data_IF_572345945994
#
_entry.id   IF_572345945994
#
_cell.length_a   1.000
_cell.length_b   1.000
_cell.length_c   1.000
_cell.angle_alpha   90.00
_cell.angle_beta   90.00
_cell.angle_gamma   90.00
#
_symmetry.space_group_name_H-M   'P 1'
#
loop_
_entity.id
_entity.type
_entity.pdbx_description
1 polymer ?
#
# COMPACT_ATOMS: atom_id res chain seq x y z
N UNK A 1 -24.33 9.34 12.35
CA UNK A 1 -23.69 8.31 13.32
C UNK A 1 -22.19 9.50 13.50
N UNK A 2 -20.78 9.12 14.11
CA UNK A 2 -20.06 10.04 13.95
C UNK A 2 -18.88 8.84 13.30
N UNK A 3 -18.06 9.84 12.74
CA UNK A 3 -17.25 8.99 11.51
C UNK A 3 -16.01 8.18 12.04
N UNK A 4 -15.26 7.74 13.56
CA UNK A 4 -14.78 6.70 13.58
C UNK A 4 -15.25 5.60 13.67
N UNK A 5 -16.51 5.84 14.53
CA UNK A 5 -17.13 4.37 14.80
C UNK A 5 -17.65 4.12 13.37
N UNK A 6 -17.80 4.52 12.70
CA UNK A 6 -18.19 4.52 11.36
C UNK A 6 -17.36 3.33 10.55
N UNK A 7 -16.01 4.18 10.67
CA UNK A 7 -14.51 3.42 9.92
C UNK A 7 -14.15 2.52 10.57
N UNK A 8 -14.41 2.34 12.05
CA UNK A 8 -14.17 0.95 12.36
C UNK A 8 -14.63 0.06 12.02
N UNK A 9 -16.40 -0.25 11.90
CA UNK A 9 -17.28 -0.93 11.45
C UNK A 9 -17.00 -1.06 10.30
N UNK A 10 -16.89 -0.04 9.12
CA UNK A 10 -16.85 -0.68 7.76
C UNK A 10 -15.48 -1.65 7.59
N UNK A 11 -13.92 -1.04 7.81
CA UNK A 11 -12.89 -1.77 8.43
C UNK A 11 -13.24 -2.93 8.99
N UNK A 12 -13.92 -3.65 9.39
CA UNK A 12 -13.97 -4.88 10.23
C UNK A 12 -15.11 -5.68 9.25
N UNK A 13 -15.92 -5.16 8.65
CA UNK A 13 -16.79 -5.70 7.33
C UNK A 13 -15.72 -5.79 6.49
N UNK A 14 -14.99 -5.08 6.09
CA UNK A 14 -14.42 -5.27 4.75
C UNK A 14 -13.48 -6.44 4.98
N UNK A 15 -12.77 -5.92 5.71
CA UNK A 15 -11.76 -7.28 6.52
C UNK A 15 -11.78 -9.09 6.74
N UNK A 16 -13.79 -8.76 6.87
CA UNK A 16 -14.31 -10.16 6.97
C UNK A 16 -14.58 -10.40 5.72
N UNK A 17 -14.86 -9.83 4.66
CA UNK A 17 -15.88 -10.29 3.21
C UNK A 17 -15.00 -10.01 1.99
N UNK A 18 -13.72 -9.29 2.26
CA UNK A 18 -13.12 -8.92 0.74
C UNK A 18 -11.68 -10.19 0.85
N UNK A 19 -11.48 -10.17 1.57
CA UNK A 19 -10.05 -11.03 2.10
C UNK A 19 -8.86 -9.95 1.61
N UNK A 20 -8.82 -8.73 1.51
CA UNK A 20 -8.21 -7.96 1.11
C UNK A 20 -7.12 -7.66 2.74
N UNK A 21 -6.30 -6.84 2.78
CA UNK A 21 -5.15 -6.26 3.54
C UNK A 21 -5.84 -4.92 3.96
N UNK A 22 -6.39 -4.52 5.26
CA UNK A 22 -7.68 -2.97 5.50
C UNK A 22 -6.20 -2.44 6.11
N UNK A 23 -5.94 -1.02 5.98
CA UNK A 23 -5.17 -0.47 6.38
C UNK A 23 -5.91 1.03 7.05
N UNK A 24 -5.67 1.68 8.12
CA UNK A 24 -6.75 2.47 8.11
C UNK A 24 -5.60 3.81 8.34
N UNK A 25 -6.40 5.38 8.19
CA UNK A 25 -5.13 6.39 8.33
C UNK A 25 -3.70 6.70 7.68
N UNK A 26 -4.14 5.84 6.60
CA UNK A 26 -2.73 5.79 5.33
C UNK A 26 -2.44 7.55 5.32
N UNK A 27 -1.38 7.78 5.55
CA UNK A 27 -0.25 9.27 5.61
C UNK A 27 0.15 8.92 3.80
N UNK A 28 -0.11 9.90 2.94
CA UNK A 28 0.98 9.81 1.78
C UNK A 28 1.86 11.22 2.19
N UNK A 29 3.44 10.71 2.07
CA UNK A 29 4.49 11.82 2.54
C UNK A 29 4.55 13.00 1.10
N UNK A 30 4.03 12.97 0.47
CA UNK A 30 3.85 13.61 -0.65
C UNK A 30 2.71 15.15 -0.17
N UNK A 31 3.62 15.88 -0.83
CA UNK A 31 3.18 17.19 -0.87
C UNK A 31 1.66 17.49 -0.35
N UNK A 32 1.46 17.99 1.15
CA UNK A 32 -0.04 18.11 1.32
C UNK A 32 -0.37 17.62 2.37
N UNK A 33 0.11 16.53 3.28
CA UNK A 33 -0.21 15.87 3.67
C UNK A 33 -1.72 15.44 3.88
N UNK A 34 -2.28 14.65 2.55
CA UNK A 34 -3.61 13.70 2.12
C UNK A 34 -3.21 12.97 3.36
N UNK A 35 -4.21 12.33 4.19
CA UNK A 35 -4.66 10.76 4.91
C UNK A 35 -5.78 10.56 4.32
N UNK A 36 -5.51 8.81 3.66
CA UNK A 36 -6.61 8.41 2.78
C UNK A 36 -7.48 7.61 4.39
N UNK A 37 -8.36 7.25 4.44
CA UNK A 37 -9.55 7.25 5.62
C UNK A 37 -9.19 5.68 5.80
N UNK A 38 -9.31 4.82 4.95
CA UNK A 38 -9.28 3.09 4.84
C UNK A 38 -8.26 3.19 3.12
N UNK A 39 -7.60 2.13 3.46
CA UNK A 39 -6.91 1.45 2.56
C UNK A 39 -7.36 0.06 1.93
N UNK A 40 -7.98 -0.53 0.90
CA UNK A 40 -7.90 -2.38 0.88
C UNK A 40 -6.32 -2.39 -0.21
N UNK A 41 -5.26 -3.17 0.45
CA UNK A 41 -5.32 -3.98 -0.77
C UNK A 41 -5.09 -5.15 -1.21
N UNK A 42 -6.08 -5.76 -2.20
CA UNK A 42 -5.68 -6.95 -2.82
C UNK A 42 -5.31 -7.64 -2.86
N UNK A 43 -4.88 -8.76 -2.37
CA UNK A 43 -3.03 -10.20 -2.35
C UNK A 43 -2.88 -10.38 -3.78
N UNK A 44 -2.08 -9.89 -4.45
CA UNK A 44 -1.57 -10.53 -6.00
C UNK A 44 -1.36 -12.16 -5.65
N UNK A 45 -0.75 -12.88 -6.26
CA UNK A 45 -0.33 -13.94 -6.55
C UNK A 45 1.17 -14.46 -5.56
N UNK A 46 1.88 -13.20 -5.83
CA UNK A 46 3.31 -12.97 -4.76
C UNK A 46 3.17 -12.37 -3.76
N UNK A 47 1.95 -12.53 -3.17
CA UNK A 47 1.78 -11.28 -1.73
C UNK A 47 2.78 -12.46 -0.47
N UNK A 48 1.76 -13.83 -0.55
CA UNK A 48 2.34 -14.74 0.55
C UNK A 48 3.97 -14.63 0.50
N UNK A 49 4.86 -15.05 -0.49
CA UNK A 49 5.99 -15.17 -0.77
C UNK A 49 6.43 -13.55 0.04
N UNK A 50 5.75 -12.60 -0.51
CA UNK A 50 6.04 -10.86 0.03
C UNK A 50 6.34 -11.37 1.56
N UNK A 51 5.00 -11.96 1.95
CA UNK A 51 4.67 -10.84 3.42
C UNK A 51 5.83 -12.54 4.15
N UNK A 52 6.22 -13.15 3.90
CA UNK A 52 7.16 -13.99 4.53
C UNK A 52 8.40 -13.78 4.47
N UNK A 53 8.61 -11.92 4.10
CA UNK A 53 10.02 -11.60 3.70
C UNK A 53 10.02 -10.64 4.90
N UNK A 54 10.32 -10.77 6.58
CA UNK A 54 10.48 -9.95 7.52
C UNK A 54 11.62 -9.60 7.99
N UNK A 55 12.11 -8.61 9.21
CA UNK A 55 12.93 -7.84 9.07
C UNK A 55 13.57 -9.03 10.13
N UNK A 56 12.86 -10.54 10.47
CA UNK A 56 13.34 -11.52 11.20
C UNK A 56 14.22 -12.55 9.91
N UNK A 57 14.01 -12.61 9.01
CA UNK A 57 14.23 -13.33 7.66
C UNK A 57 15.26 -12.77 7.21
N UNK A 58 15.20 -11.36 7.18
CA UNK A 58 16.20 -10.62 6.08
C UNK A 58 17.08 -10.53 7.34
N UNK A 59 18.62 -10.75 6.69
CA UNK A 59 20.20 -10.18 7.58
C UNK A 59 20.03 -8.72 7.67
N UNK A 60 20.01 -8.13 8.86
CA UNK A 60 20.22 -6.96 9.17
C UNK A 60 21.28 -6.17 8.24
N UNK A 61 22.53 -6.39 7.74
CA UNK A 61 23.34 -5.78 7.04
C UNK A 61 22.90 -5.50 5.99
N UNK A 62 21.51 -6.45 5.62
CA UNK A 62 21.56 -6.31 4.01
C UNK A 62 20.18 -5.39 4.15
N UNK A 63 19.59 -5.18 5.26
CA UNK A 63 18.25 -3.86 5.50
C UNK A 63 19.31 -2.37 5.40
N UNK A 64 20.72 -2.61 5.82
CA UNK A 64 21.26 -1.50 6.14
C UNK A 64 22.20 -0.99 4.76
N UNK A 65 22.71 -2.21 4.09
CA UNK A 65 23.16 -1.72 2.79
C UNK A 65 22.65 -0.83 2.10
N UNK A 66 23.23 0.27 1.62
CA UNK A 66 22.82 1.10 0.41
C UNK A 66 22.66 1.00 -0.99
N UNK A 67 21.33 -0.28 -0.85
CA UNK A 67 21.13 -0.87 -1.78
C UNK A 67 19.70 -0.61 -2.31
N UNK A 68 19.31 0.04 -3.38
CA UNK A 68 17.68 0.73 -3.53
C UNK A 68 17.03 -0.21 -4.24
N UNK A 69 15.18 -0.06 -4.56
CA UNK A 69 14.50 -1.08 -5.14
C UNK A 69 14.73 -0.82 -6.70
N UNK A 70 14.83 -2.01 -7.45
CA UNK A 70 15.36 -1.96 -8.83
C UNK A 70 16.88 -1.49 -9.39
N UNK A 71 17.44 -0.36 -8.25
CA UNK A 71 18.75 0.24 -8.83
C UNK A 71 19.97 -1.14 -8.47
N UNK A 72 20.44 -1.42 -9.19
CA UNK A 72 21.84 -2.53 -9.19
C UNK A 72 22.72 -1.97 -9.10
N UNK A 73 24.23 -2.36 -8.03
CA UNK A 73 24.82 -1.88 -7.18
C UNK A 73 25.89 -3.24 -7.49
N UNK A 74 27.09 -2.64 -7.41
CA UNK A 74 28.18 -3.54 -7.12
C UNK A 74 27.98 -3.87 -5.81
N UNK A 75 28.72 -4.86 -5.67
CA UNK A 75 28.61 -5.51 -4.10
C UNK A 75 29.47 -4.63 -3.60
N UNK A 76 31.10 -4.64 -3.80
CA UNK A 76 31.54 -3.69 -3.10
C UNK A 76 31.33 -1.99 -2.33
N UNK A 77 30.19 -1.60 -3.41
CA UNK A 77 29.80 -0.53 -2.92
C UNK A 77 28.80 -0.34 -2.18
N UNK A 78 27.70 -1.88 -2.14
CA UNK A 78 26.26 -2.10 -1.25
C UNK A 78 27.25 -2.13 -0.16
N UNK A 79 28.44 -2.89 0.22
CA UNK A 79 28.99 -3.41 1.87
C UNK A 79 30.24 -2.55 1.67
N UNK A 80 30.25 -1.37 1.89
CA UNK A 80 31.90 -0.79 2.33
C UNK A 80 32.51 -1.40 3.53
N UNK A 81 33.69 -1.09 3.25
CA UNK A 81 34.88 -1.63 3.92
C UNK A 81 34.25 -3.15 4.43
N UNK A 82 33.85 -4.10 4.09
CA UNK A 82 33.77 -5.13 4.38
C UNK A 82 34.58 -6.50 3.75
N UNK A 83 34.98 -7.92 3.72
CA UNK A 83 35.01 -8.86 3.46
C UNK A 83 34.04 -8.89 1.95
N UNK A 84 35.16 -9.11 1.16
CA UNK A 84 34.18 -10.13 0.16
C UNK A 84 33.35 -11.29 0.33
N UNK A 85 33.98 -11.86 1.05
CA UNK A 85 33.23 -12.79 1.51
C UNK A 85 32.13 -13.00 2.28
N UNK A 86 31.99 -11.98 3.33
CA UNK A 86 30.96 -11.65 4.24
C UNK A 86 30.09 -11.00 3.06
N UNK A 87 30.54 -9.78 2.49
CA UNK A 87 28.98 -9.73 1.42
C UNK A 87 28.58 -10.18 0.58
N UNK A 88 29.55 -11.51 0.38
CA UNK A 88 28.53 -12.44 -0.60
C UNK A 88 27.39 -13.48 0.41
N UNK A 89 28.39 -13.59 1.17
CA UNK A 89 27.39 -14.20 2.30
C UNK A 89 26.08 -13.89 2.72
N UNK A 90 26.31 -12.49 2.96
CA UNK A 90 25.11 -11.66 3.62
C UNK A 90 24.41 -11.41 2.25
N UNK A 91 24.54 -11.14 0.92
CA UNK A 91 23.87 -11.32 0.20
C UNK A 91 22.82 -12.41 -0.20
N UNK A 92 23.87 -13.49 -0.14
CA UNK A 92 23.32 -15.04 -0.12
C UNK A 92 22.04 -15.50 0.12
N UNK A 93 22.18 -15.04 1.59
CA UNK A 93 21.06 -15.04 2.47
C UNK A 93 19.81 -14.13 2.51
N UNK A 94 20.12 -12.88 1.83
CA UNK A 94 19.27 -11.78 1.70
C UNK A 94 18.37 -12.36 -0.02
N UNK A 95 19.18 -12.84 -0.41
CA UNK A 95 18.84 -13.76 -1.84
C UNK A 95 17.33 -15.12 -2.05
N UNK A 96 17.80 -15.57 -0.50
CA UNK A 96 17.26 -16.62 -0.41
C UNK A 96 16.05 -16.44 0.36
N UNK A 97 15.94 -15.40 1.35
CA UNK A 97 14.98 -14.37 1.93
C UNK A 97 14.05 -13.84 0.92
N UNK A 98 14.55 -13.87 0.40
CA UNK A 98 13.39 -12.54 -1.23
C UNK A 98 13.67 -11.59 -1.64
N UNK A 99 14.36 -10.75 -0.51
CA UNK A 99 14.91 -9.43 -0.39
C UNK A 99 15.81 -8.82 -1.22
N UNK A 100 16.74 -9.38 -2.06
CA UNK A 100 17.64 -9.06 -2.58
C UNK A 100 17.69 -10.17 -4.10
N UNK A 101 17.78 -9.45 -5.27
CA UNK A 101 18.58 -10.18 -6.22
C UNK A 101 19.77 -9.83 -6.82
N UNK A 102 20.71 -10.69 -7.29
CA UNK A 102 21.80 -10.73 -7.93
C UNK A 102 22.18 -10.79 -9.16
N UNK A 103 23.16 -10.03 -9.93
CA UNK A 103 23.42 -10.32 -11.32
C UNK A 103 24.71 -10.24 -11.55
N UNK A 104 25.25 -10.62 -12.96
CA UNK A 104 26.45 -10.35 -12.72
C UNK A 104 26.79 -9.52 -14.28
N UNK A 105 27.34 -8.54 -14.31
CA UNK A 105 27.84 -8.13 -15.46
C UNK A 105 29.60 -7.51 -15.65
N UNK A 106 29.76 -7.81 -16.90
CA UNK A 106 31.20 -7.90 -17.24
C UNK A 106 32.24 -8.27 -15.83
N UNK A 107 31.91 -9.32 -15.30
CA UNK A 107 32.98 -10.36 -14.28
C UNK A 107 32.45 -9.90 -12.93
N UNK A 108 31.98 -8.38 -12.81
CA UNK A 108 31.47 -7.78 -11.30
C UNK A 108 30.08 -8.38 -11.23
N UNK A 109 30.21 -8.57 -9.48
CA UNK A 109 28.64 -9.03 -8.85
C UNK A 109 28.24 -7.33 -8.52
N UNK A 110 26.79 -7.51 -9.10
CA UNK A 110 25.92 -6.65 -8.50
C UNK A 110 24.78 -6.71 -7.44
N UNK A 111 24.17 -5.98 -6.64
CA UNK A 111 22.98 -6.62 -5.83
C UNK A 111 22.34 -5.77 -6.03
N UNK A 112 20.71 -5.82 -6.35
CA UNK A 112 19.67 -4.80 -5.90
C UNK A 112 18.27 -5.16 -5.12
N UNK A 113 17.76 -4.54 -4.54
CA UNK A 113 16.58 -4.57 -3.65
C UNK A 113 15.42 -5.13 -4.89
N UNK A 114 14.77 -6.67 -4.52
CA UNK A 114 13.79 -7.24 -5.41
C UNK A 114 12.48 -6.05 -5.34
N UNK A 115 12.10 -5.70 -6.75
CA UNK A 115 10.92 -5.30 -7.18
C UNK A 115 9.73 -6.04 -7.40
N UNK A 116 8.50 -6.46 -6.47
CA UNK A 116 7.83 -7.45 -6.74
C UNK A 116 6.59 -6.67 -6.81
N UNK A 117 5.72 -5.16 -7.05
CA UNK A 117 4.61 -4.70 -6.26
C UNK A 117 3.58 -5.30 -7.54
N UNK A 118 3.70 -5.73 -8.87
CA UNK A 118 2.41 -6.22 -9.52
C UNK A 118 2.40 -7.42 -9.31
N UNK A 119 3.24 -8.56 -8.26
CA UNK A 119 3.11 -9.78 -8.55
C UNK A 119 2.13 -9.51 -7.11
N UNK A 120 2.88 -8.77 -6.16
CA UNK A 120 2.14 -8.85 -4.73
C UNK A 120 0.93 -8.26 -4.84
N UNK A 121 0.57 -7.02 -4.64
CA UNK A 121 -0.46 -6.81 -5.39
C UNK A 121 -1.82 -6.49 -6.30
N UNK A 122 -2.85 -7.00 -6.61
CA UNK A 122 -3.75 -7.36 -7.42
C UNK A 122 -4.21 -6.17 -7.76
N UNK A 123 -4.87 -5.19 -6.55
CA UNK A 123 -5.49 -4.31 -7.04
C UNK A 123 -5.38 -3.12 -5.51
N UNK A 124 -5.17 -2.01 -5.32
CA UNK A 124 -5.79 -0.68 -4.37
C UNK A 124 -6.83 -0.18 -4.35
N UNK A 125 -7.42 -0.22 -3.46
CA UNK A 125 -8.82 0.44 -3.14
C UNK A 125 -8.86 1.53 -2.33
N UNK A 126 -8.59 2.84 -2.51
CA UNK A 126 -8.50 4.25 -1.93
C UNK A 126 -9.79 4.21 -1.16
N UNK A 127 -10.42 4.56 0.18
CA UNK A 127 -11.80 4.53 0.49
C UNK A 127 -12.42 5.88 1.14
N UNK A 128 -12.44 6.78 1.20
CA UNK A 128 -13.08 8.37 2.00
C UNK A 128 -14.18 8.47 2.56
N UNK A 129 -14.06 7.92 4.34
CA UNK A 129 -15.15 7.82 5.07
C UNK A 129 -16.42 9.47 5.07
N UNK A 130 -17.67 9.32 4.96
CA UNK A 130 -18.25 10.35 5.12
C UNK A 130 -19.77 9.58 4.93
N UNK A 131 -20.29 8.86 6.74
CA UNK A 131 -21.19 8.53 6.98
C UNK A 131 -22.81 10.18 7.17
N UNK A 132 -22.11 10.55 6.73
CA UNK A 132 -23.60 11.83 6.46
C UNK A 132 -23.34 12.85 5.38
N UNK A 133 -24.02 12.86 4.12
CA UNK A 133 -23.73 13.49 2.98
C UNK A 133 -24.08 14.79 3.34
N UNK A 134 -25.34 14.83 4.23
CA UNK A 134 -26.12 16.16 4.42
C UNK A 134 -24.97 17.41 4.69
N UNK A 135 -23.45 16.97 5.39
CA UNK A 135 -22.60 18.05 5.93
C UNK A 135 -21.67 17.49 4.98
N UNK A 136 -21.32 17.72 3.69
CA UNK A 136 -19.88 17.29 3.11
C UNK A 136 -18.96 17.69 3.42
N UNK A 137 -18.54 19.10 3.76
CA UNK A 137 -17.32 20.08 3.80
C UNK A 137 -16.50 20.13 2.48
N UNK A 138 -15.18 19.78 3.10
CA UNK A 138 -14.22 19.52 1.69
C UNK A 138 -14.57 18.29 0.92
N UNK A 139 -15.29 17.18 0.84
CA UNK A 139 -15.37 16.03 0.75
C UNK A 139 -15.10 15.99 -1.09
N UNK A 140 -15.55 17.16 -2.04
CA UNK A 140 -15.23 16.91 -3.52
C UNK A 140 -14.03 17.10 -3.63
N UNK A 141 -13.48 18.53 -3.33
CA UNK A 141 -11.82 18.57 -2.84
C UNK A 141 -11.11 17.53 -2.26
N UNK A 142 -11.63 16.86 -1.94
CA UNK A 142 -10.77 15.59 -0.58
C UNK A 142 -10.85 14.65 -1.97
N UNK A 143 -11.72 14.24 -2.54
CA UNK A 143 -12.23 12.90 -3.51
C UNK A 143 -11.06 13.39 -4.60
N UNK A 144 -11.34 14.32 -5.15
CA UNK A 144 -10.57 14.82 -6.38
C UNK A 144 -9.19 14.80 -5.96
N UNK A 145 -8.66 15.58 -4.79
CA UNK A 145 -6.94 15.03 -4.72
C UNK A 145 -6.55 13.45 -4.58
N UNK A 146 -7.60 12.56 -4.05
CA UNK A 146 -7.62 10.92 -4.21
C UNK A 146 -7.28 10.50 -5.02
N UNK A 147 -8.16 10.41 -6.26
CA UNK A 147 -8.14 10.50 -7.55
C UNK A 147 -6.83 10.84 -8.72
N UNK A 148 -6.24 12.47 -8.30
CA UNK A 148 -5.07 12.53 -9.07
C UNK A 148 -3.82 12.07 -8.38
N UNK A 149 -4.22 11.64 -6.84
CA UNK A 149 -3.22 11.20 -7.12
C UNK A 149 -2.20 9.87 -7.64
N UNK A 150 -3.20 9.23 -8.32
CA UNK A 150 -2.73 7.86 -9.18
C UNK A 150 -2.12 6.78 -8.36
N UNK A 151 -2.68 6.93 -7.11
CA UNK A 151 -1.94 5.39 -6.24
C UNK A 151 -3.13 4.71 -6.20
N UNK A 152 -4.16 4.60 -6.00
CA UNK A 152 -5.50 4.00 -6.40
C UNK A 152 -5.88 3.40 -7.66
N UNK A 153 -6.17 2.50 -7.67
CA UNK A 153 -6.60 1.50 -8.81
C UNK A 153 -8.48 1.91 -8.60
N UNK A 154 -9.00 2.49 -7.76
CA UNK A 154 -9.93 2.59 -7.53
C UNK A 154 -9.89 3.63 -5.95
N UNK A 155 -10.97 4.83 -6.09
CA UNK A 155 -11.56 5.58 -5.27
C UNK A 155 -13.21 5.28 -5.22
N UNK A 156 -13.13 5.53 -3.32
CA UNK A 156 -14.52 5.18 -3.21
C UNK A 156 -14.65 5.66 -1.64
N UNK A 157 -16.21 6.60 -2.20
CA UNK A 157 -16.77 7.26 -1.24
C UNK A 157 -17.88 5.99 -0.19
N UNK A 158 -17.60 5.91 1.24
CA UNK A 158 -18.11 4.75 1.49
C UNK A 158 -19.12 6.10 2.61
N UNK A 159 -20.79 6.11 2.55
CA UNK A 159 -21.59 6.26 3.45
C UNK A 159 -22.63 5.46 4.40
N UNK A 160 -22.83 6.10 5.16
CA UNK A 160 -24.43 5.62 5.32
C UNK A 160 -26.16 6.38 5.34
N UNK A 161 -25.43 7.61 4.31
CA UNK A 161 -26.40 8.16 4.12
C UNK A 161 -27.36 7.45 2.91
N UNK A 162 -28.55 8.00 2.45
CA UNK A 162 -29.42 7.50 1.21
C UNK A 162 -28.70 8.38 0.24
N UNK A 163 -28.12 8.24 -0.60
CA UNK A 163 -27.60 8.68 -2.22
C UNK A 163 -28.62 9.07 -2.90
N UNK A 164 -28.52 10.33 -2.92
CA UNK A 164 -29.75 11.05 -3.99
C UNK A 164 -28.57 11.61 -5.25
N UNK A 165 -29.28 12.08 -6.36
CA UNK A 165 -29.05 12.81 -7.35
C UNK A 165 -28.01 14.37 -7.39
N UNK A 166 -28.49 14.59 -6.19
CA UNK A 166 -28.12 15.82 -5.86
C UNK A 166 -26.65 15.65 -5.08
N UNK A 167 -26.28 14.54 -4.58
CA UNK A 167 -24.76 14.30 -3.86
C UNK A 167 -24.18 13.58 -4.91
N UNK A 168 -24.92 12.62 -5.81
CA UNK A 168 -24.41 12.52 -6.98
C UNK A 168 -23.48 13.42 -7.77
N UNK A 169 -24.11 14.57 -7.93
CA UNK A 169 -23.51 15.42 -8.77
C UNK A 169 -22.27 16.56 -8.46
N UNK A 170 -22.46 15.92 -6.75
CA UNK A 170 -20.93 16.62 -6.34
C UNK A 170 -19.88 15.68 -5.97
N UNK A 171 -20.11 14.31 -6.38
CA UNK A 171 -18.99 13.53 -6.55
C UNK A 171 -18.60 12.96 -8.12
N UNK A 172 -16.94 13.54 -8.10
CA UNK A 172 -16.58 12.66 -9.18
C UNK A 172 -16.65 11.69 -10.12
N UNK A 173 -17.17 11.65 -11.50
CA UNK A 173 -17.83 10.45 -11.78
C UNK A 173 -16.59 8.95 -11.62
N UNK A 174 -15.36 9.06 -11.98
CA UNK A 174 -14.54 8.61 -11.11
C UNK A 174 -14.34 7.61 -9.92
N UNK A 175 -15.31 8.20 -8.68
CA UNK A 175 -14.90 7.91 -7.66
C UNK A 175 -16.64 7.03 -7.65
N UNK A 176 -16.80 5.64 -7.20
CA UNK A 176 -17.13 4.84 -6.80
C UNK A 176 -18.15 5.21 -5.39
N UNK A 177 -19.19 4.64 -5.22
CA UNK A 177 -20.09 5.27 -4.18
C UNK A 177 -20.37 4.01 -3.19
N UNK A 178 -19.84 3.54 -1.80
CA UNK A 178 -20.64 2.51 -1.04
C UNK A 178 -21.31 2.67 -0.29
N UNK A 179 -23.10 2.34 -0.69
CA UNK A 179 -23.63 2.78 1.37
C UNK A 179 -23.13 1.03 2.19
N UNK A 180 -23.04 1.70 3.30
CA UNK A 180 -23.20 1.08 4.49
C UNK A 180 -23.66 1.09 5.42
N UNK A 181 -24.18 0.03 6.00
CA UNK A 181 -25.27 0.68 7.37
C UNK A 181 -24.11 -0.53 8.01
N UNK A 182 -23.66 0.10 9.30
CA UNK A 182 -23.36 -0.31 10.29
C UNK A 182 -23.92 -1.55 11.65
N UNK A 183 -25.35 -1.06 11.43
CA UNK A 183 -26.32 -1.42 12.17
C UNK A 183 -26.24 -3.27 11.49
N UNK A 184 -26.66 -3.42 10.37
CA UNK A 184 -26.75 -4.61 9.41
C UNK A 184 -25.10 -5.52 9.23
N UNK A 185 -24.21 -4.50 8.61
CA UNK A 185 -23.06 -4.76 8.01
C UNK A 185 -23.82 -5.50 6.81
N UNK A 186 -24.46 -4.19 6.13
CA UNK A 186 -24.86 -4.10 4.38
C UNK A 186 -24.68 -2.92 4.12
#
# INVERSE_FOLDING_TARGET
>A
MREFPFELALCAHLESTTGAVVGRQLGAALHGTRVVDVALVHPGQGFAERAAVTAGTIPPAAIEADVGVGEARPLEEAFPGTSRRWARETVEAAVDAGFFERERRGGREYVRQTVRYPEWIDRVVGVENKPDLYRPGDLELQLRKDVSLGLFDEVVLATASHVTGAHLNRIPDEVGVWRFDPETGE
#
